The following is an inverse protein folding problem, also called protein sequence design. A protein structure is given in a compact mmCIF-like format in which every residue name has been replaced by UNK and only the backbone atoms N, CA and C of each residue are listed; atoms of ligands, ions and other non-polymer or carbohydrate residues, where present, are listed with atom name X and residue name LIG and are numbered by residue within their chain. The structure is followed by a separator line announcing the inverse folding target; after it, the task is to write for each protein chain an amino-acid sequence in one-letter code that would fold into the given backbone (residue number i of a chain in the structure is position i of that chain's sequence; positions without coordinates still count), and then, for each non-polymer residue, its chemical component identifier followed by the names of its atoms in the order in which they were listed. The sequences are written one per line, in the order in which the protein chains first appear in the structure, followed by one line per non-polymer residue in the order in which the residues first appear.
data_IF_464424559226
#
_entry.id   IF_464424559226
#
_cell.length_a   1.000
_cell.length_b   1.000
_cell.length_c   1.000
_cell.angle_alpha   90.00
_cell.angle_beta   90.00
_cell.angle_gamma   90.00
#
_symmetry.space_group_name_H-M   'P 1'
#
loop_
_entity.id
_entity.type
_entity.pdbx_description
1 polymer ?
#
# COMPACT_ATOMS: atom_id res chain seq x y z
N UNK A 1 -3.74 19.23 0.39
CA UNK A 1 -2.95 18.55 -0.55
C UNK A 1 -2.14 19.46 -0.73
N UNK A 2 -0.82 19.66 -1.17
CA UNK A 2 -0.21 20.69 -2.22
C UNK A 2 -0.72 21.57 -3.10
N UNK A 3 0.02 22.60 -3.68
CA UNK A 3 -0.12 23.71 -4.90
C UNK A 3 -0.13 22.64 -6.21
N UNK A 4 0.27 21.13 -5.94
CA UNK A 4 0.24 20.51 -7.46
C UNK A 4 0.18 18.99 -6.88
N UNK A 5 0.10 18.16 -7.93
CA UNK A 5 0.57 16.70 -7.63
C UNK A 5 2.17 16.96 -7.55
N UNK A 6 2.88 16.37 -6.53
CA UNK A 6 4.38 15.51 -6.52
C UNK A 6 5.06 17.54 -6.16
N UNK A 7 4.01 18.48 -5.60
CA UNK A 7 4.51 20.02 -5.12
C UNK A 7 5.91 19.76 -4.03
N UNK A 8 5.38 18.56 -2.82
CA UNK A 8 6.41 18.28 -1.71
C UNK A 8 7.74 17.59 -2.36
N UNK A 9 8.74 18.49 -1.51
CA UNK A 9 9.73 17.53 -1.93
C UNK A 9 10.17 15.96 -1.73
N UNK A 10 8.84 15.98 -0.87
CA UNK A 10 9.11 14.11 -0.32
C UNK A 10 8.50 13.71 -1.57
N UNK A 11 7.10 13.98 -1.60
CA UNK A 11 6.44 13.35 -2.92
C UNK A 11 7.31 12.99 -3.72
N UNK A 12 7.98 14.40 -4.35
CA UNK A 12 8.75 14.70 -5.64
C UNK A 12 9.79 13.65 -5.66
N UNK A 13 10.80 12.77 -4.43
CA UNK A 13 11.82 12.30 -4.25
C UNK A 13 11.26 11.07 -4.45
N UNK A 14 10.31 10.59 -3.75
CA UNK A 14 9.56 9.11 -3.38
C UNK A 14 8.91 8.82 -5.16
N UNK A 15 8.19 9.84 -5.55
CA UNK A 15 7.81 9.51 -7.24
C UNK A 15 9.13 8.80 -8.17
N UNK A 16 10.10 9.56 -7.76
CA UNK A 16 11.29 9.81 -8.79
C UNK A 16 11.97 8.56 -8.34
N UNK A 17 11.90 8.02 -7.52
CA UNK A 17 12.74 6.96 -6.74
C UNK A 17 11.93 5.43 -6.73
N UNK A 18 10.65 5.58 -6.87
CA UNK A 18 9.45 4.32 -7.45
C UNK A 18 9.43 4.24 -8.77
N UNK A 19 9.88 5.15 -9.84
CA UNK A 19 9.93 5.22 -11.17
C UNK A 19 10.73 4.97 -11.55
N UNK A 20 12.11 5.07 -11.05
CA UNK A 20 13.91 4.92 -11.39
C UNK A 20 13.68 3.43 -10.81
N UNK A 21 13.85 2.79 -9.68
CA UNK A 21 13.67 1.35 -9.12
C UNK A 21 12.74 0.24 -9.85
N UNK A 22 11.68 0.78 -10.43
CA UNK A 22 10.35 -0.42 -10.81
C UNK A 22 10.13 -0.97 -9.53
N UNK A 23 9.99 -1.11 -8.45
CA UNK A 23 9.14 -2.18 -7.62
C UNK A 23 8.95 -3.23 -8.11
N UNK A 24 8.43 -4.49 -7.81
CA UNK A 24 7.57 -5.66 -7.29
C UNK A 24 6.39 -5.36 -7.42
N UNK A 25 6.35 -4.63 -5.74
CA UNK A 25 5.43 -4.37 -5.18
C UNK A 25 5.68 -3.31 -4.00
N UNK A 26 4.68 -2.40 -3.30
CA UNK A 26 5.00 -1.21 -2.82
C UNK A 26 3.76 -1.36 -1.68
N UNK A 27 4.08 -1.00 -0.55
CA UNK A 27 3.88 -0.74 0.97
C UNK A 27 3.93 0.12 1.77
N UNK A 28 2.62 1.10 1.62
CA UNK A 28 2.94 2.30 2.62
C UNK A 28 1.77 1.93 4.28
N UNK A 29 2.99 1.70 4.67
CA UNK A 29 2.44 1.98 6.86
C UNK A 29 2.02 2.79 7.31
N UNK A 30 0.75 3.05 7.58
CA UNK A 30 0.03 3.97 8.56
C UNK A 30 -0.39 3.47 9.85
N UNK A 31 -1.38 4.12 10.61
CA UNK A 31 -1.79 3.79 11.28
C UNK A 31 -3.23 4.84 11.75
N UNK A 32 -4.45 4.66 12.72
CA UNK A 32 -4.51 3.18 12.85
C UNK A 32 -5.95 2.54 12.57
N UNK A 33 -6.16 2.34 11.64
CA UNK A 33 -7.53 1.31 11.38
C UNK A 33 -7.50 -0.16 11.18
N UNK A 34 -6.26 -0.94 11.55
CA UNK A 34 -6.76 -2.30 11.38
C UNK A 34 -7.13 -3.33 10.05
N UNK A 35 -6.16 -2.25 8.93
CA UNK A 35 -6.57 -3.04 7.65
C UNK A 35 -5.59 -2.36 6.88
N UNK A 36 -5.85 -2.64 5.79
CA UNK A 36 -5.09 -3.24 4.24
C UNK A 36 -6.06 -2.80 2.76
N UNK A 37 -5.65 -1.76 2.53
CA UNK A 37 -6.36 -1.18 1.24
C UNK A 37 -5.42 -0.82 0.36
N UNK A 38 -6.27 -1.65 -1.12
CA UNK A 38 -5.27 -1.84 -2.03
C UNK A 38 -5.60 -0.27 -3.04
N UNK A 39 -4.09 -0.16 -3.36
CA UNK A 39 -4.00 0.71 -4.09
C UNK A 39 -5.48 0.52 -5.58
N UNK A 40 -6.03 1.64 -6.16
CA UNK A 40 -6.98 1.17 -7.06
C UNK A 40 -6.82 2.48 -8.03
N UNK A 41 -6.43 3.16 -9.32
CA UNK A 41 -6.92 3.97 -9.97
C UNK A 41 -6.48 3.69 -11.49
N UNK A 42 -7.89 4.07 -11.79
CA UNK A 42 -8.80 3.49 -13.11
C UNK A 42 -8.32 2.05 -13.44
N UNK A 43 -8.82 1.23 -11.46
CA UNK A 43 -9.22 -0.18 -12.04
C UNK A 43 -7.71 -0.68 -11.34
N UNK A 44 -7.75 -2.08 -11.42
CA UNK A 44 -6.92 -2.95 -10.30
C UNK A 44 -5.95 -3.60 -11.19
N UNK A 45 -4.14 -3.02 -10.44
CA UNK A 45 -3.36 -3.49 -11.48
C UNK A 45 -2.92 -4.57 -10.63
N UNK A 46 -3.13 -5.68 -9.70
CA UNK A 46 -2.86 -6.34 -8.89
C UNK A 46 -2.76 -6.09 -7.60
N UNK A 47 -3.21 -5.00 -7.28
CA UNK A 47 -3.17 -4.65 -6.07
C UNK A 47 -3.83 -5.61 -5.23
N UNK A 48 -5.18 -5.89 -5.92
CA UNK A 48 -6.28 -6.74 -5.21
C UNK A 48 -5.84 -7.92 -4.50
N UNK A 49 -4.84 -8.73 -5.28
CA UNK A 49 -4.46 -9.51 -5.75
C UNK A 49 -3.53 -10.22 -4.28
N UNK A 50 -2.68 -9.05 -4.39
CA UNK A 50 -1.46 -8.51 -3.24
C UNK A 50 -1.82 -8.64 -2.07
N UNK A 51 -2.97 -7.89 -1.74
CA UNK A 51 -3.60 -6.81 -0.79
C UNK A 51 -4.76 -8.79 -0.07
N UNK A 52 -4.67 -9.49 -0.83
CA UNK A 52 -5.02 -10.66 -0.38
C UNK A 52 -4.14 -11.54 0.15
N UNK A 53 -3.10 -11.75 -0.67
CA UNK A 53 -1.79 -12.04 0.22
C UNK A 53 -1.47 -11.58 1.61
N UNK A 54 -1.67 -10.48 1.53
CA UNK A 54 -0.97 -9.77 2.80
C UNK A 54 -2.21 -10.08 4.29
N UNK A 55 -3.01 -10.18 3.68
CA UNK A 55 -4.37 -9.71 4.35
C UNK A 55 -4.50 -11.28 5.49
N UNK A 56 -4.22 -12.37 4.05
CA UNK A 56 -4.57 -13.66 5.10
C UNK A 56 -3.13 -14.36 5.93
N UNK A 57 -1.84 -13.38 5.38
CA UNK A 57 -0.72 -13.87 5.99
C UNK A 57 -0.84 -12.86 7.68
N UNK A 58 -0.83 -11.37 7.68
CA UNK A 58 -1.09 -10.36 8.69
C UNK A 58 -2.44 -10.83 9.37
N UNK A 59 -3.71 -10.95 9.07
CA UNK A 59 -4.75 -11.43 9.66
C UNK A 59 -5.64 -9.75 9.59
N UNK A 60 -4.99 -8.86 8.90
CA UNK A 60 -5.99 -7.54 9.28
C UNK A 60 -6.88 -7.58 8.16
N UNK A 61 -7.83 -6.56 8.41
CA UNK A 61 -8.90 -6.66 7.23
C UNK A 61 -8.84 -6.00 6.02
N UNK A 62 -9.01 -6.76 4.88
CA UNK A 62 -8.79 -6.49 3.63
C UNK A 62 -9.96 -7.10 2.85
N UNK A 63 -9.83 -6.48 1.25
CA UNK A 63 -11.16 -6.70 0.27
C UNK A 63 -11.88 -5.45 0.62
N UNK A 64 -11.96 -4.45 1.14
CA UNK A 64 -12.83 -3.16 1.10
C UNK A 64 -12.46 -2.25 0.66
N UNK A 65 -12.84 -1.06 0.34
CA UNK A 65 -12.09 0.08 -0.36
C UNK A 65 -11.85 0.47 1.07
N UNK A 66 -11.31 1.81 1.42
CA UNK A 66 -11.72 2.75 2.80
C UNK A 66 -12.60 3.63 2.40
N UNK A 67 -13.29 3.89 3.23
CA UNK A 67 -14.82 4.39 3.29
C UNK A 67 -15.29 5.30 4.45
N UNK A 68 -14.28 5.57 5.31
CA UNK A 68 -14.46 6.72 6.70
C UNK A 68 -14.55 8.15 5.94
N UNK A 69 -13.82 8.41 4.92
CA UNK A 69 -14.28 9.55 4.20
C UNK A 69 -13.17 9.61 2.75
N UNK A 70 -13.80 10.34 2.32
CA UNK A 70 -12.86 10.82 0.82
C UNK A 70 -12.09 10.80 0.82
N UNK A 71 -10.69 9.92 0.22
CA UNK A 71 -9.50 10.33 -0.05
C UNK A 71 -9.07 10.51 -1.44
N UNK A 72 -8.22 11.58 -1.81
CA UNK A 72 -7.48 11.44 -3.32
C UNK A 72 -6.07 11.54 -3.32
N UNK A 73 -5.46 11.19 -4.38
CA UNK A 73 -3.89 11.55 -4.62
C UNK A 73 -2.91 10.43 -3.52
N UNK A 74 -3.32 9.29 -3.48
CA UNK A 74 -3.29 8.04 -2.32
C UNK A 74 -1.83 8.05 -2.97
N UNK A 75 -0.94 7.25 -2.18
CA UNK A 75 0.24 6.48 -2.64
C UNK A 75 -0.06 6.04 -3.31
N UNK A 76 -0.54 4.51 -2.66
CA UNK A 76 -1.04 3.36 -2.99
C UNK A 76 -2.23 3.47 -4.36
N UNK A 77 -3.08 4.10 -4.85
CA UNK A 77 -3.15 4.62 -5.74
C UNK A 77 -2.58 5.04 -6.88
N UNK A 78 -1.50 6.03 -6.88
CA UNK A 78 -0.80 6.60 -8.02
C UNK A 78 0.18 5.16 -8.26
N UNK A 79 0.76 4.87 -7.21
CA UNK A 79 2.03 3.40 -8.10
C UNK A 79 0.80 2.58 -8.25
N UNK A 80 -0.31 1.83 -8.50
CA UNK A 80 -0.86 1.33 -8.85
C UNK A 80 -1.43 1.19 -10.41
N UNK A 81 -1.40 2.82 -10.33
CA UNK A 81 -1.50 3.43 -12.00
C UNK A 81 -0.49 2.74 -12.88
N UNK A 82 0.45 2.72 -11.91
CA UNK A 82 1.89 2.87 -12.82
C UNK A 82 2.07 1.09 -13.56
N UNK A 83 0.73 0.41 -12.83
CA UNK A 83 1.31 -1.43 -13.16
C UNK A 83 1.45 -1.81 -11.78
N UNK A 84 2.02 -1.46 -11.01
CA UNK A 84 2.84 -1.77 -9.82
C UNK A 84 2.05 -2.00 -8.46
N UNK A 85 1.47 -3.07 -8.05
CA UNK A 85 1.01 -3.47 -6.96
C UNK A 85 1.38 -2.99 -5.60
N UNK A 86 0.03 -2.32 -4.89
CA UNK A 86 0.32 -1.91 -3.95
C UNK A 86 -1.08 -1.70 -2.99
N UNK A 87 -0.36 -1.63 -1.68
CA UNK A 87 -1.28 -0.98 -0.49
C UNK A 87 -0.97 0.18 0.70
N UNK A 88 -2.34 0.34 1.08
CA UNK A 88 -1.70 0.89 2.46
C UNK A 88 -1.91 0.31 3.23
N UNK A 89 -1.12 0.02 4.38
CA UNK A 89 -1.46 -0.71 5.83
C UNK A 89 -1.25 -0.39 6.82
N UNK A 90 -3.08 0.11 6.92
CA UNK A 90 -2.88 0.87 8.59
C UNK A 90 -2.91 -0.28 9.57
N UNK A 91 -1.93 -0.22 10.18
CA UNK A 91 -2.08 -0.50 11.73
C UNK A 91 -2.68 -0.64 12.89
N UNK A 92 -3.14 -1.60 13.41
CA UNK A 92 -4.44 -1.53 14.53
C UNK A 92 -4.11 -0.40 15.50
N UNK A 93 -2.76 -0.26 16.13
CA UNK A 93 -2.64 1.15 17.18
C UNK A 93 -1.82 2.43 16.54
N UNK A 94 -1.49 3.18 16.86
CA UNK A 94 -0.09 4.33 16.81
C UNK A 94 0.73 3.89 17.21
N UNK A 95 0.60 3.14 18.06
CA UNK A 95 1.88 2.88 19.41
C UNK A 95 2.91 1.52 19.19
N UNK A 96 2.19 0.23 18.86
CA UNK A 96 2.53 -0.90 18.39
C UNK A 96 2.80 -1.18 17.11
N UNK A 97 3.94 -1.32 16.72
CA UNK A 97 4.36 -1.95 15.37
C UNK A 97 3.92 -2.77 14.89
N UNK A 98 3.29 -3.67 15.73
CA UNK A 98 2.57 -5.31 15.17
C UNK A 98 3.92 -6.08 14.34
N UNK A 99 5.03 -5.54 14.85
CA UNK A 99 6.29 -6.22 14.18
C UNK A 99 5.82 -7.92 13.58
N UNK A 100 5.79 -8.61 14.51
CA UNK A 100 5.97 -10.47 13.96
C UNK A 100 4.62 -10.56 12.83
N UNK A 101 3.23 -9.33 12.99
CA UNK A 101 2.18 -9.75 12.04
C UNK A 101 2.57 -9.22 10.99
N UNK A 102 3.53 -7.95 10.97
CA UNK A 102 3.64 -7.25 9.68
C UNK A 102 4.89 -8.43 8.79
N UNK A 103 5.96 -8.91 9.69
CA UNK A 103 6.85 -9.62 9.14
C UNK A 103 6.12 -10.85 8.22
N UNK A 104 5.61 -11.65 8.46
CA UNK A 104 4.61 -12.06 7.99
C UNK A 104 4.09 -11.91 7.20
N UNK A 105 3.40 -10.85 6.70
CA UNK A 105 3.08 -10.66 5.55
C UNK A 105 3.96 -10.20 4.30
N UNK A 106 5.13 -9.34 5.05
CA UNK A 106 6.01 -9.45 4.03
C UNK A 106 6.90 -10.58 3.36
N UNK A 107 7.40 -11.70 4.17
CA UNK A 107 7.45 -12.64 4.10
C UNK A 107 6.92 -13.67 3.23
N UNK A 108 5.11 -13.35 3.07
CA UNK A 108 4.02 -14.33 2.35
C UNK A 108 4.65 -13.16 0.92
N UNK A 109 4.13 -12.10 0.53
CA UNK A 109 4.74 -11.01 -0.66
C UNK A 109 5.69 -11.74 -1.03
N UNK A 110 6.97 -12.24 -0.30
CA UNK A 110 8.42 -12.12 -1.39
C UNK A 110 8.27 -14.01 -1.57
N UNK A 111 7.54 -14.59 -0.73
CA UNK A 111 7.33 -16.37 -1.68
C UNK A 111 6.16 -16.15 -2.83
N UNK A 112 4.99 -15.33 -2.75
CA UNK A 112 3.62 -14.74 -4.07
C UNK A 112 4.86 -14.62 -5.55
N UNK A 113 5.54 -12.99 -4.80
CA UNK A 113 6.95 -12.55 -6.16
C UNK A 113 7.81 -13.73 -6.60
N UNK A 114 7.89 -15.01 -5.63
CA UNK A 114 9.03 -16.01 -6.34
C UNK A 114 8.72 -16.68 -7.18
N UNK A 115 7.17 -17.38 -6.74
CA UNK A 115 6.76 -18.39 -7.95
C UNK A 115 6.85 -19.67 -6.72
#
# INVERSE_FOLDING_TARGET
AGDAPFSEPETRALSAFIQNLRPATVLFYHSAADGIFAGECNGDHGSAQMSEILGQATGYHYGAVFSAYPVTGTASSWVDSLGIPSADVELLTQTDPEFERNLAGVLALQRWLAG
#
